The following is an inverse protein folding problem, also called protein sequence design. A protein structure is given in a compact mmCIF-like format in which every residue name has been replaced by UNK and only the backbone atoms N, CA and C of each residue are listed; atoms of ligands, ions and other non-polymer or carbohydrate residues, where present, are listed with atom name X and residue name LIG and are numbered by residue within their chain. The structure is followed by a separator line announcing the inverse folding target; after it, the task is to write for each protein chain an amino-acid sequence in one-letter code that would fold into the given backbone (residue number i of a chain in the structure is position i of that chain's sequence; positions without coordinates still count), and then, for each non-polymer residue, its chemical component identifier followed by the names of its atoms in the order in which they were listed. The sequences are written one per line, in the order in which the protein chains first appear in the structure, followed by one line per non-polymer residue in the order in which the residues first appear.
data_IF_932272976612
#
_entry.id   IF_932272976612
#
_cell.length_a   1.000
_cell.length_b   1.000
_cell.length_c   1.000
_cell.angle_alpha   90.00
_cell.angle_beta   90.00
_cell.angle_gamma   90.00
#
_symmetry.space_group_name_H-M   'P 1'
#
loop_
_entity.id
_entity.type
_entity.pdbx_description
1 polymer ?
#
# COMPACT_ATOMS: atom_id res chain seq x y z
N UNK A 1 -36.96 7.04 -19.63
CA UNK A 1 -36.16 8.52 -19.55
C UNK A 1 -35.09 8.28 -19.31
N UNK A 2 -33.88 8.86 -19.32
CA UNK A 2 -32.68 9.19 -18.92
C UNK A 2 -32.60 9.94 -18.04
N UNK A 3 -31.94 9.68 -17.05
CA UNK A 3 -31.78 10.54 -15.73
C UNK A 3 -30.75 11.62 -15.95
N UNK A 4 -30.60 13.10 -15.84
CA UNK A 4 -29.98 14.22 -16.42
C UNK A 4 -28.32 13.68 -15.50
N UNK A 5 -28.71 12.77 -14.32
CA UNK A 5 -27.45 12.67 -13.82
C UNK A 5 -26.59 11.33 -13.98
N UNK A 6 -27.50 10.11 -14.76
CA UNK A 6 -26.72 9.50 -15.41
C UNK A 6 -26.11 10.10 -16.81
N UNK A 7 -26.70 10.95 -17.76
CA UNK A 7 -26.18 11.44 -18.88
C UNK A 7 -24.90 11.95 -18.43
N UNK A 8 -24.51 12.94 -17.43
CA UNK A 8 -23.20 13.89 -16.60
C UNK A 8 -22.08 12.58 -15.80
N UNK A 9 -22.74 11.73 -15.60
CA UNK A 9 -22.15 10.61 -15.16
C UNK A 9 -21.00 9.67 -16.54
N UNK A 10 -22.21 9.61 -17.41
CA UNK A 10 -21.54 8.68 -18.82
C UNK A 10 -20.56 10.18 -19.41
N UNK A 11 -20.85 11.09 -19.58
CA UNK A 11 -19.97 11.66 -19.98
C UNK A 11 -18.84 12.32 -19.18
N UNK A 12 -18.45 12.14 -17.59
CA UNK A 12 -17.49 12.49 -16.93
C UNK A 12 -16.09 10.82 -17.35
N UNK A 13 -17.35 9.63 -17.00
CA UNK A 13 -16.51 8.49 -17.49
C UNK A 13 -15.96 8.43 -18.80
N UNK A 14 -16.63 9.19 -19.98
CA UNK A 14 -15.68 8.97 -21.35
C UNK A 14 -14.67 9.90 -21.33
N UNK A 15 -14.83 11.19 -20.48
CA UNK A 15 -13.55 11.57 -20.66
C UNK A 15 -12.24 11.44 -19.44
N UNK A 16 -12.53 10.21 -19.17
CA UNK A 16 -11.59 10.00 -18.20
C UNK A 16 -11.53 9.87 -16.48
N UNK A 17 -12.55 11.00 -16.21
CA UNK A 17 -12.19 11.73 -15.01
C UNK A 17 -12.35 10.84 -13.68
N UNK A 18 -12.92 9.62 -13.78
CA UNK A 18 -13.06 8.84 -12.86
C UNK A 18 -12.14 7.72 -12.58
N UNK A 19 -11.46 6.91 -13.99
CA UNK A 19 -9.96 6.23 -14.37
C UNK A 19 -8.89 7.08 -14.38
N UNK A 20 -8.58 8.65 -14.40
CA UNK A 20 -7.31 8.99 -14.19
C UNK A 20 -7.79 10.20 -13.29
N UNK A 21 -8.59 11.12 -13.40
CA UNK A 21 -7.98 12.83 -12.91
C UNK A 21 -8.33 12.22 -11.69
N UNK A 22 -9.62 11.16 -10.47
CA UNK A 22 -9.43 11.67 -9.38
C UNK A 22 -8.34 10.33 -8.28
N UNK A 23 -7.82 9.48 -9.31
CA UNK A 23 -6.51 9.03 -8.68
C UNK A 23 -5.23 9.47 -8.50
N UNK A 24 -5.38 10.71 -9.60
CA UNK A 24 -4.56 11.42 -10.16
C UNK A 24 -4.47 12.51 -9.14
N UNK A 25 -5.19 13.26 -8.15
CA UNK A 25 -5.67 14.29 -7.66
C UNK A 25 -5.18 13.21 -5.90
N UNK A 26 -5.87 11.90 -5.65
CA UNK A 26 -5.47 11.67 -4.42
C UNK A 26 -4.43 10.91 -3.93
N UNK A 27 -3.15 10.47 -5.12
CA UNK A 27 -1.84 10.02 -5.11
C UNK A 27 -1.24 11.71 -4.96
N UNK A 28 -1.37 12.70 -5.42
CA UNK A 28 -0.70 13.74 -5.41
C UNK A 28 -1.05 14.33 -3.88
N UNK A 29 -2.19 14.25 -3.64
CA UNK A 29 -2.44 14.61 -2.37
C UNK A 29 -1.89 13.88 -1.39
N UNK A 30 -1.92 12.60 -1.18
CA UNK A 30 -1.03 12.03 -0.01
C UNK A 30 1.25 11.70 -0.60
N UNK A 31 0.80 12.19 -1.91
CA UNK A 31 2.76 12.82 -1.75
C UNK A 31 3.06 13.83 -0.75
N UNK A 32 2.27 14.51 -1.55
CA UNK A 32 2.10 16.34 -0.83
C UNK A 32 2.60 15.80 0.68
N UNK A 33 1.63 15.25 1.21
CA UNK A 33 1.76 15.38 2.60
C UNK A 33 2.91 14.25 3.12
N UNK A 34 2.96 13.57 2.18
CA UNK A 34 4.61 12.80 2.59
C UNK A 34 5.10 13.53 2.57
N UNK A 35 5.35 14.35 1.22
CA UNK A 35 7.00 14.81 1.29
C UNK A 35 6.77 16.00 2.01
N UNK A 36 5.73 16.73 2.48
CA UNK A 36 5.55 17.96 3.85
C UNK A 36 6.21 17.67 5.27
N UNK A 37 5.33 16.41 5.48
CA UNK A 37 6.29 15.71 6.49
C UNK A 37 7.38 15.14 7.03
N UNK A 38 7.76 14.47 5.88
CA UNK A 38 9.14 14.24 5.50
C UNK A 38 10.42 14.55 5.60
N UNK A 39 10.20 16.46 4.72
CA UNK A 39 10.87 17.80 4.98
C UNK A 39 11.82 17.51 4.26
N UNK A 40 11.56 16.55 2.94
CA UNK A 40 12.70 15.93 2.23
C UNK A 40 13.27 17.21 1.49
N UNK A 41 12.62 18.10 1.16
CA UNK A 41 13.26 18.88 0.05
C UNK A 41 13.41 20.26 0.99
N UNK A 42 13.33 20.46 2.14
CA UNK A 42 13.43 21.40 2.86
C UNK A 42 11.70 22.05 3.52
N UNK A 43 11.77 23.16 4.05
CA UNK A 43 10.16 23.93 4.29
C UNK A 43 9.74 24.58 3.26
N UNK A 44 9.83 24.17 1.67
CA UNK A 44 9.34 24.79 0.97
C UNK A 44 8.10 24.40 0.60
N UNK A 45 7.05 24.86 0.89
CA UNK A 45 5.66 24.32 0.49
C UNK A 45 5.04 24.31 -0.96
N UNK A 46 6.03 24.91 -1.89
CA UNK A 46 5.65 25.29 -3.27
C UNK A 46 6.75 24.22 -3.91
N UNK A 47 7.75 23.93 -3.60
CA UNK A 47 8.44 22.59 -3.73
C UNK A 47 7.67 21.17 -4.11
N UNK A 48 6.71 21.04 -2.31
CA UNK A 48 6.42 19.45 -2.13
C UNK A 48 4.99 19.66 -3.12
N UNK A 49 4.51 20.51 -3.33
CA UNK A 49 3.12 20.85 -4.42
C UNK A 49 3.59 20.35 -5.93
N UNK A 50 4.71 21.21 -6.52
CA UNK A 50 5.00 20.69 -7.52
C UNK A 50 5.77 19.36 -8.00
N UNK A 51 5.99 19.06 -7.18
CA UNK A 51 6.92 17.84 -7.20
C UNK A 51 5.87 16.69 -7.14
N UNK A 52 4.76 16.81 -6.26
CA UNK A 52 3.58 15.70 -5.97
C UNK A 52 2.76 15.48 -7.01
N UNK A 53 2.60 16.97 -7.67
CA UNK A 53 1.62 16.87 -9.11
C UNK A 53 2.25 16.41 -10.24
N UNK A 54 3.44 16.78 -10.15
CA UNK A 54 4.45 16.06 -11.42
C UNK A 54 4.25 14.44 -11.45
N UNK A 55 5.07 13.89 -10.20
CA UNK A 55 5.26 12.77 -9.90
C UNK A 55 4.11 11.69 -9.85
N UNK A 56 2.80 12.31 -9.52
CA UNK A 56 0.95 11.86 -9.62
C UNK A 56 0.79 11.73 -11.16
N UNK A 57 1.38 12.96 -11.90
CA UNK A 57 0.98 13.14 -13.08
C UNK A 57 1.44 11.83 -14.34
N UNK A 58 3.06 11.51 -13.73
CA UNK A 58 3.68 10.91 -14.33
C UNK A 58 3.47 8.90 -14.14
N UNK A 59 2.98 9.04 -12.99
CA UNK A 59 2.90 7.63 -12.24
C UNK A 59 1.57 7.88 -13.44
N UNK A 60 0.14 8.46 -13.33
CA UNK A 60 -1.06 8.03 -14.34
C UNK A 60 -0.62 8.08 -15.55
N UNK A 61 0.21 9.21 -16.19
CA UNK A 61 -0.07 9.45 -17.31
C UNK A 61 0.51 8.52 -18.10
N UNK A 62 1.76 7.61 -17.74
CA UNK A 62 2.36 6.42 -18.22
C UNK A 62 1.45 5.78 -18.76
N UNK A 63 0.12 5.08 -18.21
CA UNK A 63 -0.49 3.78 -18.62
C UNK A 63 -1.18 4.40 -20.08
N UNK A 64 -1.72 5.60 -19.66
CA UNK A 64 -2.73 6.28 -20.57
C UNK A 64 -2.28 6.55 -21.78
N UNK A 65 -0.89 6.68 -21.84
CA UNK A 65 0.49 6.62 -22.79
C UNK A 65 0.43 5.09 -23.73
N UNK A 66 0.75 4.74 -22.56
CA UNK A 66 1.05 2.53 -23.11
C UNK A 66 -0.43 2.22 -23.62
N UNK A 67 -1.19 2.82 -23.35
CA UNK A 67 -2.64 2.34 -23.58
C UNK A 67 -2.82 1.14 -22.92
N UNK A 68 -2.72 0.88 -21.09
CA UNK A 68 -2.35 -0.26 -20.49
C UNK A 68 -3.58 0.21 -19.27
N UNK A 69 -4.27 -0.33 -18.58
CA UNK A 69 -5.34 0.02 -18.02
C UNK A 69 -4.37 -0.37 -16.58
N UNK A 70 -4.76 0.71 -15.87
CA UNK A 70 -4.34 1.14 -14.61
C UNK A 70 -5.10 0.56 -13.51
N UNK A 71 -6.48 0.43 -13.81
CA UNK A 71 -7.59 -0.36 -12.95
C UNK A 71 -7.00 -1.49 -12.20
N UNK A 72 -6.43 -2.50 -13.11
CA UNK A 72 -6.39 -3.91 -12.50
C UNK A 72 -5.17 -3.82 -11.35
N UNK A 73 -3.82 -3.55 -12.06
CA UNK A 73 -2.92 -3.39 -10.76
C UNK A 73 -3.52 -2.49 -9.44
N UNK A 74 -4.20 -1.02 -9.55
CA UNK A 74 -4.70 -0.32 -8.77
C UNK A 74 -5.42 -1.30 -7.56
N UNK A 75 -6.72 -1.95 -8.10
CA UNK A 75 -7.40 -2.68 -7.43
C UNK A 75 -6.47 -3.91 -6.87
N UNK A 76 -6.30 -4.20 -7.42
CA UNK A 76 -5.27 -5.52 -7.16
C UNK A 76 -4.67 -4.76 -5.40
N UNK A 77 -3.91 -3.65 -5.57
CA UNK A 77 -2.87 -2.98 -4.68
C UNK A 77 -3.77 -3.03 -3.47
N UNK A 78 -5.02 -2.38 -3.72
CA UNK A 78 -6.24 -1.82 -2.54
C UNK A 78 -6.50 -3.14 -1.71
N UNK A 79 -6.89 -3.76 -2.53
CA UNK A 79 -7.22 -4.94 -2.12
C UNK A 79 -6.57 -6.09 -1.32
N UNK A 80 -4.95 -5.92 -1.75
CA UNK A 80 -4.20 -6.44 -1.55
C UNK A 80 -3.99 -5.63 0.34
N UNK A 81 -3.62 -4.34 0.30
CA UNK A 81 -3.87 -3.64 1.28
C UNK A 81 -4.72 -3.73 1.93
N UNK A 82 -6.10 -3.37 1.94
CA UNK A 82 -7.44 -4.15 2.81
C UNK A 82 -7.04 -5.66 3.38
N UNK A 83 -6.69 -6.27 2.59
CA UNK A 83 -6.65 -7.86 3.20
C UNK A 83 -5.59 -8.03 4.39
N UNK A 84 -4.53 -7.30 4.14
CA UNK A 84 -3.08 -6.96 4.86
C UNK A 84 -3.35 -6.27 6.37
N UNK A 85 -4.27 -5.27 5.91
CA UNK A 85 -4.84 -4.56 7.23
C UNK A 85 -5.97 -5.81 7.86
N UNK A 86 -6.35 -6.05 7.39
CA UNK A 86 -7.95 -7.09 7.95
C UNK A 86 -6.51 -8.15 8.60
N UNK A 87 -5.88 -9.16 7.97
CA UNK A 87 -5.49 -9.96 8.80
C UNK A 87 -4.45 -9.67 10.08
N UNK A 88 -3.73 -8.37 9.73
CA UNK A 88 -3.35 -7.45 10.65
C UNK A 88 -4.11 -7.10 11.94
N UNK A 89 -5.14 -6.91 11.50
CA UNK A 89 -6.32 -6.23 12.64
C UNK A 89 -7.09 -7.99 13.71
N UNK A 90 -7.25 -9.10 12.60
CA UNK A 90 -7.55 -10.45 12.84
C UNK A 90 -6.22 -10.83 14.39
N UNK A 91 -5.01 -10.46 13.38
CA UNK A 91 -3.97 -11.19 14.46
C UNK A 91 -3.49 -10.45 15.50
N UNK A 92 -3.86 -8.90 15.98
CA UNK A 92 -3.95 -8.77 17.15
C UNK A 92 -5.13 -8.97 18.03
N UNK A 93 -6.59 -9.27 17.26
CA UNK A 93 -7.09 -9.48 18.02
C UNK A 93 -7.18 -11.07 18.66
N UNK A 94 -6.33 -12.26 17.85
CA UNK A 94 -6.54 -13.24 18.18
C UNK A 94 -5.40 -13.21 19.64
N UNK A 95 -4.03 -12.43 19.22
CA UNK A 95 -2.92 -12.30 20.04
C UNK A 95 -3.30 -12.17 21.24
N UNK A 96 -4.33 -10.90 21.18
CA UNK A 96 -4.65 -10.37 22.20
C UNK A 96 -5.87 -10.85 23.74
N UNK A 97 -6.23 -12.29 23.03
CA UNK A 97 -7.04 -12.89 23.76
C UNK A 97 -6.24 -14.00 24.39
N UNK A 98 -4.74 -14.19 24.10
CA UNK A 98 -4.01 -14.90 24.36
C UNK A 98 -2.91 -14.10 25.26
N UNK A 99 -2.86 -12.96 25.11
CA UNK A 99 -1.88 -11.50 25.89
C UNK A 99 -2.62 -10.89 26.15
N UNK A 100 -3.44 -10.35 27.00
CA UNK A 100 -4.28 -9.27 27.49
C UNK A 100 -3.43 -7.89 27.66
N UNK A 101 -1.91 -7.90 28.12
CA UNK A 101 -1.21 -7.09 27.78
C UNK A 101 -0.68 -6.68 26.84
N UNK A 102 -0.99 -7.22 25.56
CA UNK A 102 -0.16 -6.64 23.65
C UNK A 102 -0.40 -5.66 23.76
N UNK A 103 -1.48 -4.63 24.19
CA UNK A 103 -1.51 -3.04 23.50
C UNK A 103 -0.05 -2.22 24.77
N UNK A 104 0.20 -2.93 25.73
CA UNK A 104 1.19 -1.99 26.53
C UNK A 104 2.46 -2.32 25.95
N UNK A 105 2.63 -3.90 25.44
CA UNK A 105 3.66 -4.29 24.92
C UNK A 105 4.06 -3.61 23.63
N UNK A 106 2.90 -3.45 22.43
CA UNK A 106 3.18 -2.67 21.51
C UNK A 106 3.58 -1.38 21.38
N UNK A 107 3.08 -0.63 22.40
CA UNK A 107 3.73 0.56 22.60
C UNK A 107 5.14 0.72 22.96
N UNK A 108 5.24 -0.21 24.05
CA UNK A 108 6.71 0.00 24.80
C UNK A 108 7.90 -0.58 23.34
N UNK A 109 7.36 -1.89 22.94
CA UNK A 109 8.21 -2.17 21.23
C UNK A 109 8.36 -1.04 20.26
N UNK A 110 7.10 -0.10 20.15
CA UNK A 110 7.26 1.10 18.97
C UNK A 110 7.79 2.17 19.68
N UNK A 111 8.03 2.15 21.04
CA UNK A 111 8.67 4.37 21.51
C UNK A 111 9.63 3.31 22.23
N UNK A 112 10.59 2.22 22.30
CA UNK A 112 11.97 2.25 22.93
C UNK A 112 12.73 0.78 22.68
N UNK A 113 11.98 -0.05 21.81
CA UNK A 113 13.15 -1.40 21.40
C UNK A 113 13.68 -1.79 20.07
N UNK A 114 14.67 -2.02 20.43
CA UNK A 114 15.43 -2.49 18.76
C UNK A 114 14.14 -3.26 18.24
N UNK A 115 13.60 -3.69 18.35
CA UNK A 115 12.14 -4.43 17.45
C UNK A 115 11.23 -3.38 16.66
N UNK A 116 11.09 -1.71 16.70
CA UNK A 116 10.71 -1.13 16.44
C UNK A 116 11.37 -0.75 14.84
N UNK A 117 12.62 -0.46 14.35
CA UNK A 117 13.44 -0.16 13.52
C UNK A 117 12.72 -2.00 12.72
N UNK A 118 12.37 -2.97 12.83
CA UNK A 118 12.37 -4.22 12.32
C UNK A 118 11.14 -4.26 11.81
N UNK A 119 10.28 -3.63 12.36
CA UNK A 119 8.79 -3.70 12.24
C UNK A 119 8.99 -2.74 10.81
N UNK A 120 9.53 -1.25 10.74
CA UNK A 120 9.79 -0.67 9.97
C UNK A 120 10.72 -1.24 8.42
N UNK A 121 11.46 -2.28 8.86
CA UNK A 121 12.20 -2.68 7.64
C UNK A 121 10.83 -4.07 6.97
N UNK A 122 10.16 -4.58 7.83
CA UNK A 122 8.82 -5.80 7.75
C UNK A 122 7.97 -4.88 6.79
N UNK A 123 7.46 -3.19 7.12
CA UNK A 123 6.71 -2.99 6.35
C UNK A 123 7.14 -2.08 5.17
N UNK A 124 8.43 -1.94 5.29
CA UNK A 124 9.08 -1.12 3.80
C UNK A 124 9.17 -2.50 3.04
N UNK A 125 9.61 -3.30 3.44
CA UNK A 125 9.96 -4.54 2.30
C UNK A 125 8.79 -4.71 1.96
N UNK A 126 7.79 -5.22 2.71
CA UNK A 126 5.84 -5.08 2.36
C UNK A 126 5.73 -4.29 1.39
N UNK A 127 5.79 -3.08 1.54
CA UNK A 127 5.28 -2.21 0.84
C UNK A 127 6.66 -2.07 -0.76
N UNK A 128 7.51 -2.46 -0.63
CA UNK A 128 8.61 -2.71 -2.03
C UNK A 128 8.70 -3.56 -2.59
N UNK A 129 7.63 -5.00 -2.10
CA UNK A 129 7.22 -6.04 -2.90
C UNK A 129 5.91 -5.98 -3.26
N UNK A 130 5.10 -4.85 -2.72
CA UNK A 130 3.98 -5.08 -3.54
C UNK A 130 4.30 -3.84 -4.47
N UNK A 131 5.15 -2.72 -4.47
CA UNK A 131 5.39 -1.87 -5.10
C UNK A 131 6.26 -2.57 -6.61
N UNK A 132 7.04 -3.40 -6.83
CA UNK A 132 7.90 -4.72 -7.21
C UNK A 132 6.39 -5.06 -7.96
N UNK A 133 5.88 -5.80 -7.56
CA UNK A 133 4.95 -6.04 -8.29
C UNK A 133 3.41 -5.49 -8.98
N UNK A 134 3.64 -4.23 -8.47
CA UNK A 134 2.83 -3.30 -8.91
C UNK A 134 3.54 -2.52 -10.34
N UNK A 135 4.60 -2.51 -9.89
CA UNK A 135 6.03 -1.74 -11.69
C UNK A 135 5.82 -2.61 -12.61
N UNK A 136 6.66 -3.97 -12.12
CA UNK A 136 6.98 -5.14 -12.76
C UNK A 136 5.68 -6.27 -13.17
N UNK A 137 4.21 -6.09 -13.04
CA UNK A 137 3.37 -6.94 -13.23
C UNK A 137 2.83 -6.70 -14.88
N UNK A 138 2.75 -4.95 -15.27
CA UNK A 138 2.17 -4.59 -16.46
C UNK A 138 3.60 -5.33 -17.53
N UNK A 139 4.87 -4.67 -17.14
CA UNK A 139 6.14 -5.56 -17.34
C UNK A 139 6.31 -7.08 -18.16
N UNK A 140 6.17 -7.70 -17.04
CA UNK A 140 5.44 -9.32 -17.32
C UNK A 140 4.71 -9.34 -18.34
N UNK A 141 3.22 -8.92 -17.75
CA UNK A 141 1.77 -9.64 -18.85
C UNK A 141 2.87 -8.90 -20.25
N UNK A 142 3.10 -7.82 -20.79
CA UNK A 142 3.43 -7.61 -21.94
C UNK A 142 4.80 -8.82 -22.48
N UNK A 143 5.57 -9.01 -21.62
CA UNK A 143 6.47 -9.90 -22.06
C UNK A 143 6.09 -11.63 -21.53
N UNK A 144 5.22 -12.14 -21.05
CA UNK A 144 5.17 -13.70 -21.44
C UNK A 144 3.40 -13.85 -21.41
N UNK A 145 3.13 -14.77 -22.55
CA UNK A 145 2.19 -15.06 -22.66
C UNK A 145 1.49 -16.21 -21.64
N UNK A 146 2.21 -16.19 -20.62
CA UNK A 146 1.68 -17.61 -19.26
C UNK A 146 1.29 -16.98 -18.32
N UNK A 147 -0.33 -17.04 -18.11
CA UNK A 147 -0.84 -16.15 -17.23
C UNK A 147 -0.59 -17.16 -15.67
N UNK A 148 0.49 -17.12 -15.72
CA UNK A 148 0.53 -17.81 -13.93
C UNK A 148 -0.32 -16.88 -13.03
N UNK A 149 -0.68 -17.39 -12.34
CA UNK A 149 -1.39 -16.83 -10.93
C UNK A 149 -0.68 -16.40 -9.71
N UNK A 150 -0.19 -14.95 -10.15
CA UNK A 150 0.80 -14.12 -9.18
C UNK A 150 0.05 -14.06 -8.21
N UNK A 151 -1.35 -14.00 -7.96
CA UNK A 151 -2.20 -13.84 -6.35
C UNK A 151 -1.57 -14.54 -5.47
N UNK A 152 -1.38 -16.23 -6.18
CA UNK A 152 -0.84 -17.09 -4.60
C UNK A 152 0.14 -16.64 -3.93
N UNK A 153 1.14 -16.51 -5.24
CA UNK A 153 2.36 -15.89 -4.72
C UNK A 153 2.94 -14.86 -3.53
N UNK A 154 2.20 -13.47 -3.82
CA UNK A 154 1.90 -12.46 -3.15
C UNK A 154 1.66 -12.70 -1.52
N UNK A 155 0.26 -13.67 -1.90
CA UNK A 155 -0.11 -13.59 -0.03
C UNK A 155 0.40 -14.84 0.36
N UNK A 156 0.92 -15.81 0.14
CA UNK A 156 1.91 -16.72 0.59
C UNK A 156 3.35 -15.77 0.77
N UNK A 157 3.53 -14.82 0.37
CA UNK A 157 4.83 -14.12 0.75
C UNK A 157 4.55 -13.49 2.35
N UNK A 158 3.40 -12.51 1.96
CA UNK A 158 2.75 -12.16 3.04
C UNK A 158 2.09 -12.97 4.60
N UNK A 159 1.85 -14.17 4.42
CA UNK A 159 1.23 -15.02 5.25
C UNK A 159 2.88 -15.18 5.79
N UNK A 160 3.78 -15.71 5.31
CA UNK A 160 5.22 -16.07 5.87
C UNK A 160 5.59 -14.80 6.64
N UNK A 161 5.95 -13.62 6.00
CA UNK A 161 6.24 -12.30 6.70
C UNK A 161 4.93 -12.37 8.39
N UNK A 162 4.23 -12.41 7.86
CA UNK A 162 3.22 -12.08 9.07
C UNK A 162 3.39 -13.18 10.19
N UNK A 163 3.80 -14.87 9.99
CA UNK A 163 3.94 -15.62 11.22
C UNK A 163 5.15 -15.27 11.23
N UNK A 164 6.62 -14.79 10.73
CA UNK A 164 7.66 -14.46 11.42
C UNK A 164 7.57 -13.31 12.64
N UNK A 165 7.22 -12.22 11.89
CA UNK A 165 7.05 -11.04 12.87
C UNK A 165 5.96 -11.80 14.38
N UNK A 166 5.30 -12.75 13.84
CA UNK A 166 4.56 -12.98 14.95
C UNK A 166 5.35 -14.26 15.80
N UNK A 167 5.75 -14.84 15.27
CA UNK A 167 7.17 -15.74 16.10
C UNK A 167 8.27 -14.49 16.89
N UNK A 168 8.81 -13.75 16.12
CA UNK A 168 9.69 -12.82 16.85
C UNK A 168 9.10 -11.82 18.46
N UNK A 169 7.33 -11.59 18.14
CA UNK A 169 6.93 -11.20 19.57
C UNK A 169 6.71 -12.20 20.31
N UNK A 170 6.54 -13.37 19.82
CA UNK A 170 6.28 -14.26 21.11
C UNK A 170 7.83 -15.12 21.60
N UNK A 171 8.66 -14.71 20.73
CA UNK A 171 10.04 -15.03 21.26
C UNK A 171 11.05 -14.10 22.37
N UNK A 172 10.08 -12.84 21.64
CA UNK A 172 10.85 -11.67 22.66
C UNK A 172 9.60 -11.70 24.11
N UNK A 173 9.02 -12.11 24.16
CA UNK A 173 7.73 -11.88 24.93
C UNK A 173 8.15 -13.04 25.95
N UNK A 174 8.52 -14.17 25.48
CA UNK A 174 9.58 -15.56 26.08
C UNK A 174 10.76 -15.33 26.72
N UNK A 175 11.56 -14.55 26.47
CA UNK A 175 12.29 -13.77 27.05
C UNK A 175 12.49 -13.44 28.10
N UNK A 176 11.28 -12.71 28.56
CA UNK A 176 11.17 -11.47 30.12
C UNK A 176 11.07 -12.81 30.77
N UNK A 177 10.57 -14.02 30.75
CA UNK A 177 9.80 -14.96 31.87
C UNK A 177 10.65 -15.76 32.46
N UNK A 178 12.38 -15.53 32.29
CA UNK A 178 13.18 -15.79 32.50
C UNK A 178 13.93 -14.73 33.47
#
# INVERSE_FOLDING_TARGET
MANIFQIVVERLLGIGFYNFLLPFILLSTVLYAVLRKTQLLGDSVALHAIISIAVGLFVFGSPVILGTSLTVPLTSFLTQGVIIILALVFGFLISGLFYPTLGEKLTDIFKEGPASWLVWVVLGFAAAVGLAEFLINPIRSLLSTSKAPGDLLVVTIMFVVFFIVLLIVTMSAAKEIK
#
